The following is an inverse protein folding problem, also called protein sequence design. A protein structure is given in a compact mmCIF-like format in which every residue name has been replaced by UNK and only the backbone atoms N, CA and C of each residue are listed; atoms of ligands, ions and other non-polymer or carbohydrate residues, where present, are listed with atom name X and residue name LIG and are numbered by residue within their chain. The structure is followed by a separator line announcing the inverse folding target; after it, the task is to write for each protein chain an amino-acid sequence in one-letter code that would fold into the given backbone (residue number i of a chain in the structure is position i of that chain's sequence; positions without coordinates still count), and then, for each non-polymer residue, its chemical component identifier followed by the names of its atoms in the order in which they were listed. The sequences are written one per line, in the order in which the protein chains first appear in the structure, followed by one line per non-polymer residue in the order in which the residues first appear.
data_IF_933484404523
#
_entry.id   IF_933484404523
#
_cell.length_a   1.000
_cell.length_b   1.000
_cell.length_c   1.000
_cell.angle_alpha   90.00
_cell.angle_beta   90.00
_cell.angle_gamma   90.00
#
_symmetry.space_group_name_H-M   'P 1'
#
loop_
_entity.id
_entity.type
_entity.pdbx_description
1 polymer ?
#
# COMPACT_ATOMS: atom_id res chain seq x y z
N UNK A 1 3.65 -45.31 28.72
CA UNK A 1 4.67 -45.09 27.98
C UNK A 1 4.20 -43.90 26.30
N UNK A 2 3.71 -44.91 25.66
CA UNK A 2 3.38 -44.29 24.65
C UNK A 2 3.16 -42.55 24.24
N UNK A 3 2.05 -42.87 24.93
CA UNK A 3 1.42 -41.08 25.00
C UNK A 3 2.75 -39.98 25.51
N UNK A 4 3.65 -39.96 26.28
CA UNK A 4 4.79 -39.01 26.32
C UNK A 4 5.49 -38.93 25.75
N UNK A 5 5.86 -40.14 24.79
CA UNK A 5 6.51 -40.02 23.58
C UNK A 5 6.07 -39.40 22.54
N UNK A 6 4.76 -39.13 22.37
CA UNK A 6 3.85 -38.66 21.21
C UNK A 6 3.96 -36.84 21.75
N UNK A 7 3.50 -36.67 22.99
CA UNK A 7 3.69 -35.54 23.86
C UNK A 7 5.32 -34.94 23.62
N UNK A 8 6.37 -35.69 23.70
CA UNK A 8 7.96 -34.96 23.73
C UNK A 8 8.03 -34.74 21.92
N UNK A 9 7.29 -35.50 21.47
CA UNK A 9 7.49 -35.14 19.74
C UNK A 9 6.95 -34.26 19.37
N UNK A 10 5.53 -33.79 19.55
CA UNK A 10 4.86 -32.57 19.30
C UNK A 10 5.42 -31.41 20.02
N UNK A 11 5.84 -31.50 20.79
CA UNK A 11 6.86 -30.67 21.33
C UNK A 11 7.87 -29.73 20.65
N UNK A 12 8.59 -30.80 20.79
CA UNK A 12 9.97 -30.44 19.54
C UNK A 12 9.62 -30.26 18.58
N UNK A 13 8.74 -30.74 17.59
CA UNK A 13 8.08 -30.02 16.47
C UNK A 13 7.94 -28.80 16.37
N UNK A 14 6.79 -28.70 17.53
CA UNK A 14 6.71 -27.58 17.63
C UNK A 14 7.75 -25.75 17.80
N UNK A 15 8.73 -26.21 18.79
CA UNK A 15 9.72 -25.84 19.11
C UNK A 15 10.59 -25.67 17.81
N UNK A 16 10.60 -26.46 17.11
CA UNK A 16 11.38 -26.53 15.68
C UNK A 16 10.79 -25.52 14.72
N UNK A 17 9.91 -25.71 14.30
CA UNK A 17 8.57 -24.73 13.81
C UNK A 17 8.50 -23.24 14.24
N UNK A 18 8.53 -22.88 15.57
CA UNK A 18 8.96 -21.82 16.26
C UNK A 18 10.30 -21.12 15.90
N UNK A 19 11.24 -21.90 15.88
CA UNK A 19 12.55 -21.85 15.51
C UNK A 19 12.85 -21.01 13.80
N UNK A 20 12.50 -21.97 13.36
CA UNK A 20 12.36 -21.78 11.72
C UNK A 20 11.40 -20.75 11.57
N UNK A 21 10.45 -20.27 11.99
CA UNK A 21 9.64 -19.17 11.83
C UNK A 21 10.16 -17.75 12.43
N UNK A 22 10.92 -18.42 14.01
CA UNK A 22 11.70 -16.72 13.75
C UNK A 22 12.96 -16.77 13.06
N UNK A 23 13.73 -17.33 12.56
CA UNK A 23 14.43 -17.09 11.52
C UNK A 23 14.06 -16.82 10.75
N UNK A 24 13.18 -17.00 10.05
CA UNK A 24 12.50 -16.59 8.55
C UNK A 24 12.06 -15.32 8.77
N UNK A 25 11.30 -15.53 10.17
CA UNK A 25 11.02 -13.47 10.32
C UNK A 25 12.39 -12.60 10.17
N UNK A 26 13.50 -13.21 11.00
CA UNK A 26 14.43 -11.64 11.66
C UNK A 26 14.95 -11.96 9.99
N UNK A 27 15.20 -12.82 9.08
CA UNK A 27 15.82 -12.54 7.90
C UNK A 27 15.09 -11.96 6.84
N UNK A 28 13.91 -12.07 7.04
CA UNK A 28 12.63 -11.09 6.34
C UNK A 28 12.45 -9.30 7.24
N UNK A 29 12.53 -9.59 8.33
CA UNK A 29 12.34 -7.99 9.15
C UNK A 29 13.43 -7.27 8.03
N UNK A 30 13.39 -6.46 7.51
CA UNK A 30 14.01 -5.30 6.97
C UNK A 30 15.62 -5.06 7.88
N UNK A 31 16.76 -5.65 7.52
CA UNK A 31 18.01 -5.82 8.07
C UNK A 31 18.31 -4.50 8.07
N UNK A 32 19.18 -3.71 8.72
CA UNK A 32 19.93 -2.12 8.76
C UNK A 32 20.69 -2.40 7.59
N UNK A 33 20.75 -3.13 7.13
CA UNK A 33 21.49 -3.32 5.63
C UNK A 33 20.99 -2.51 4.77
N UNK A 34 21.00 -1.04 4.24
CA UNK A 34 20.85 -0.43 3.37
C UNK A 34 20.92 -1.38 1.73
N UNK A 35 20.62 -1.92 1.44
CA UNK A 35 20.62 -2.68 -0.35
C UNK A 35 19.19 -1.52 -1.07
N UNK A 36 20.03 -0.67 -1.66
CA UNK A 36 19.67 -0.13 -2.49
C UNK A 36 19.09 -0.95 -3.09
N UNK A 37 17.56 -1.52 -3.25
CA UNK A 37 17.36 -2.50 -4.48
C UNK A 37 17.31 -1.80 -6.01
N UNK A 38 18.24 -2.80 -6.58
CA UNK A 38 18.10 -2.79 -7.99
C UNK A 38 17.10 -1.75 -8.90
N UNK A 39 17.66 -0.72 -9.43
CA UNK A 39 17.29 0.00 -10.29
C UNK A 39 15.72 -0.90 -10.96
N UNK A 40 14.70 0.06 -11.24
CA UNK A 40 13.59 -0.55 -11.50
C UNK A 40 13.72 -0.60 -13.46
N UNK A 41 13.56 -1.57 -14.45
CA UNK A 41 13.46 -1.55 -15.40
C UNK A 41 12.62 -0.59 -15.85
N UNK A 42 12.71 0.85 -16.89
CA UNK A 42 11.93 1.46 -17.38
C UNK A 42 10.79 0.98 -17.92
N UNK A 43 9.57 1.92 -17.60
CA UNK A 43 7.92 1.28 -18.34
C UNK A 43 7.39 -0.09 -17.44
N UNK A 44 7.99 -0.61 -16.72
CA UNK A 44 7.39 -2.10 -15.98
C UNK A 44 5.88 -1.30 -15.09
N UNK A 45 5.13 -2.41 -15.05
CA UNK A 45 3.89 -1.78 -14.78
C UNK A 45 3.93 -1.71 -13.03
N UNK A 46 4.37 -0.70 -12.54
CA UNK A 46 3.97 -0.60 -11.08
C UNK A 46 2.76 -0.39 -10.48
N UNK A 47 2.53 -1.11 -9.39
CA UNK A 47 1.44 -0.99 -8.75
C UNK A 47 1.29 -0.50 -6.81
N UNK A 48 1.07 0.84 -6.74
CA UNK A 48 0.89 1.36 -5.89
C UNK A 48 -0.30 1.65 -4.96
N UNK A 49 -0.27 0.70 -3.81
CA UNK A 49 -1.04 0.53 -2.69
C UNK A 49 -1.15 2.15 -1.46
N UNK A 50 -2.35 2.57 -1.50
CA UNK A 50 -1.85 4.06 -0.58
C UNK A 50 -2.85 3.68 0.46
N UNK A 51 -2.70 3.78 1.56
CA UNK A 51 -3.37 3.82 2.83
C UNK A 51 -3.60 5.28 3.26
N UNK A 52 -5.18 5.45 3.01
CA UNK A 52 -5.47 6.43 3.57
C UNK A 52 -5.98 6.28 4.87
N UNK A 53 -5.61 7.45 5.90
CA UNK A 53 -6.12 7.38 6.95
C UNK A 53 -7.54 8.08 7.47
N UNK A 54 -7.62 8.70 8.23
CA UNK A 54 -9.12 9.48 8.19
C UNK A 54 -8.38 10.84 9.35
N UNK A 55 -9.09 11.72 8.07
CA UNK A 55 -9.22 13.43 8.72
C UNK A 55 -7.63 13.87 8.06
N UNK A 56 -6.88 14.55 9.35
CA UNK A 56 -5.87 15.26 9.08
C UNK A 56 -4.82 14.33 8.03
N UNK A 57 -4.70 13.15 8.53
CA UNK A 57 -3.64 12.03 7.63
C UNK A 57 -3.75 11.74 6.35
N UNK A 58 -4.86 11.91 5.55
CA UNK A 58 -5.74 11.67 4.73
C UNK A 58 -4.94 13.13 4.26
N UNK A 59 -5.02 14.39 4.44
CA UNK A 59 -4.89 15.07 3.76
C UNK A 59 -3.51 15.67 3.71
N UNK A 60 -2.67 15.17 4.60
CA UNK A 60 -1.05 14.65 4.53
C UNK A 60 -0.72 13.41 3.34
N UNK A 61 -1.43 12.95 3.22
CA UNK A 61 -0.85 11.83 2.17
C UNK A 61 -1.04 12.22 0.64
N UNK A 62 -2.46 12.96 0.89
CA UNK A 62 -2.49 13.81 -0.82
C UNK A 62 -1.85 14.97 -1.03
N UNK A 63 -1.21 15.22 -0.11
CA UNK A 63 0.22 16.59 -0.30
C UNK A 63 1.22 15.82 -0.67
N UNK A 64 1.90 14.89 0.11
CA UNK A 64 2.41 13.77 -0.16
C UNK A 64 2.46 13.16 -2.11
N UNK A 65 1.32 13.00 -2.30
CA UNK A 65 0.90 12.09 -3.83
C UNK A 65 1.33 13.16 -4.45
N UNK A 66 0.37 14.85 -4.54
CA UNK A 66 0.48 15.55 -5.18
C UNK A 66 1.98 16.06 -6.00
N UNK A 67 2.81 15.87 -4.96
CA UNK A 67 4.70 16.00 -5.33
C UNK A 67 5.13 15.02 -5.67
N UNK A 68 4.70 13.63 -5.81
CA UNK A 68 5.05 12.64 -6.29
C UNK A 68 4.91 12.37 -7.91
N UNK A 69 5.93 11.56 -8.68
CA UNK A 69 5.43 11.73 -10.15
C UNK A 69 4.76 10.60 -10.36
N UNK A 70 2.92 11.04 -10.57
CA UNK A 70 2.44 9.85 -10.98
C UNK A 70 2.34 9.16 -12.24
N UNK A 71 2.79 9.88 -12.82
CA UNK A 71 2.99 9.01 -14.33
C UNK A 71 3.98 7.74 -14.25
N UNK A 72 4.70 7.89 -13.29
CA UNK A 72 5.76 6.36 -13.16
C UNK A 72 4.68 5.49 -12.01
N UNK A 73 3.81 5.17 -11.98
CA UNK A 73 2.46 4.48 -11.48
C UNK A 73 1.63 4.13 -12.23
N UNK A 74 1.56 2.61 -13.01
CA UNK A 74 0.61 1.86 -13.80
C UNK A 74 -0.85 2.02 -13.28
N UNK A 75 -1.10 1.46 -11.72
CA UNK A 75 -2.07 1.16 -11.09
C UNK A 75 -2.05 1.35 -9.41
N UNK A 76 -3.03 2.47 -9.11
CA UNK A 76 -3.08 3.03 -7.82
C UNK A 76 -4.42 2.07 -7.46
N UNK A 77 -3.96 1.80 -5.70
CA UNK A 77 -5.22 1.27 -5.16
C UNK A 77 -5.03 2.18 -3.96
N UNK A 78 -6.67 2.37 -3.55
CA UNK A 78 -6.43 3.77 -2.08
C UNK A 78 -7.32 2.34 -1.38
N UNK A 79 -6.77 2.59 0.07
CA UNK A 79 -7.40 1.69 1.05
C UNK A 79 -7.71 2.60 2.14
N UNK A 80 -9.35 3.02 2.09
CA UNK A 80 -10.25 4.09 2.30
C UNK A 80 -10.47 2.97 4.26
N UNK A 81 -10.68 3.87 5.24
CA UNK A 81 -11.20 2.86 6.23
C UNK A 81 -12.54 3.21 6.59
N UNK A 82 -13.57 2.21 7.15
CA UNK A 82 -14.86 2.32 6.75
C UNK A 82 -15.21 3.20 7.99
N UNK A 83 -16.26 4.21 7.75
CA UNK A 83 -16.57 5.58 7.76
C UNK A 83 -16.30 6.70 7.74
N UNK A 84 -15.38 6.44 7.01
CA UNK A 84 -14.66 7.68 6.27
C UNK A 84 -15.28 7.87 4.62
N UNK A 85 -16.21 8.69 4.50
CA UNK A 85 -16.50 9.07 3.03
C UNK A 85 -15.76 10.10 2.64
N UNK A 86 -15.11 11.09 3.53
CA UNK A 86 -14.55 12.05 2.92
C UNK A 86 -13.46 11.75 2.22
N UNK A 87 -12.60 11.14 3.03
CA UNK A 87 -11.25 10.22 2.35
C UNK A 87 -11.82 9.87 1.03
N UNK A 88 -12.87 8.81 1.02
CA UNK A 88 -12.98 8.19 -0.15
C UNK A 88 -13.39 9.10 -1.70
N UNK A 89 -13.73 10.43 -1.23
CA UNK A 89 -14.19 11.23 -1.79
C UNK A 89 -13.10 12.24 -2.92
N UNK A 90 -12.00 12.16 -1.68
CA UNK A 90 -10.96 12.96 -2.00
C UNK A 90 -10.04 12.37 -3.03
N UNK A 91 -10.23 10.89 -2.89
CA UNK A 91 -9.49 10.14 -3.62
C UNK A 91 -9.89 10.14 -5.19
N UNK A 92 -11.04 10.60 -5.26
CA UNK A 92 -11.60 10.67 -6.82
C UNK A 92 -11.29 11.68 -7.15
N UNK A 93 -11.62 12.82 -6.50
CA UNK A 93 -11.31 14.08 -7.02
C UNK A 93 -9.84 14.81 -7.25
N UNK A 94 -9.04 13.44 -6.57
CA UNK A 94 -7.69 13.81 -6.93
C UNK A 94 -7.29 13.13 -8.00
N UNK A 95 -7.73 12.42 -8.51
CA UNK A 95 -7.35 11.21 -9.86
C UNK A 95 -8.16 11.92 -11.06
N UNK A 96 -9.50 12.66 -10.56
CA UNK A 96 -10.23 13.61 -11.33
C UNK A 96 -9.35 14.42 -12.13
N UNK A 97 -8.65 15.15 -11.05
CA UNK A 97 -7.42 16.22 -11.24
C UNK A 97 -6.06 16.18 -12.02
N UNK A 98 -5.58 14.31 -11.57
CA UNK A 98 -4.52 13.91 -12.69
C UNK A 98 -4.79 13.70 -13.70
N UNK A 99 -6.18 13.19 -13.83
CA UNK A 99 -6.40 12.72 -15.22
C UNK A 99 -6.40 13.95 -15.92
N UNK A 100 -6.86 15.00 -15.84
CA UNK A 100 -7.04 16.33 -16.25
C UNK A 100 -5.63 17.04 -16.52
N UNK A 101 -4.56 16.93 -15.82
CA UNK A 101 -3.37 17.15 -15.72
C UNK A 101 -2.60 16.56 -16.90
N UNK A 102 -3.20 15.18 -17.16
CA UNK A 102 -2.03 13.84 -18.00
C UNK A 102 -3.24 14.58 -19.18
N UNK A 103 -4.27 14.61 -19.66
CA UNK A 103 -4.76 14.94 -21.31
C UNK A 103 -4.54 16.31 -21.63
N UNK A 104 -4.02 17.73 -20.43
CA UNK A 104 -3.31 18.50 -20.85
C UNK A 104 -2.00 18.61 -21.14
N UNK A 105 -1.15 17.70 -20.48
CA UNK A 105 0.34 17.23 -20.95
C UNK A 105 0.35 16.52 -22.49
N UNK A 106 -0.16 15.50 -22.57
CA UNK A 106 -0.52 15.35 -23.89
C UNK A 106 -0.81 16.13 -24.97
N UNK A 107 -2.28 16.90 -24.35
CA UNK A 107 -2.45 18.17 -25.70
C UNK A 107 -1.27 19.06 -25.99
N UNK A 108 -0.30 19.31 -25.00
CA UNK A 108 0.77 20.08 -24.92
C UNK A 108 2.04 19.43 -25.86
N UNK A 109 1.99 18.04 -26.00
CA UNK A 109 3.28 17.54 -26.98
C UNK A 109 3.63 17.82 -28.53
N UNK A 110 3.84 18.43 -29.33
CA UNK A 110 3.44 18.60 -30.61
C UNK A 110 4.78 17.65 -31.42
N UNK A 111 4.15 16.33 -32.10
CA UNK A 111 5.03 15.45 -32.99
C UNK A 111 3.86 14.66 -33.43
N UNK A 112 3.77 15.00 -34.99
CA UNK A 112 3.45 14.39 -36.11
C UNK A 112 2.50 13.09 -36.20
N UNK A 113 1.27 13.42 -36.68
CA UNK A 113 0.92 13.54 -38.15
C UNK A 113 -0.41 13.93 -38.45
N UNK A 114 -1.19 14.59 -38.85
CA UNK A 114 -2.35 15.25 -39.43
C UNK A 114 -2.93 14.07 -40.94
N UNK A 115 -3.66 13.46 -40.55
CA UNK A 115 -4.92 12.93 -41.74
C UNK A 115 -6.37 13.65 -41.26
N UNK A 116 -6.59 14.21 -42.62
CA UNK A 116 -7.93 14.61 -42.50
C UNK A 116 -9.19 13.54 -42.20
N UNK A 117 -10.27 14.08 -41.43
CA UNK A 117 -11.20 14.04 -41.07
C UNK A 117 -11.76 14.95 -39.92
N UNK A 118 -13.12 16.08 -40.33
CA UNK A 118 -13.61 16.58 -38.95
C UNK A 118 -14.75 15.55 -38.13
N UNK A 119 -15.21 15.42 -37.27
CA UNK A 119 -15.94 14.88 -36.57
C UNK A 119 -17.54 16.00 -37.12
N UNK A 120 -18.61 15.15 -37.87
CA UNK A 120 -19.48 15.08 -37.77
C UNK A 120 -20.72 15.53 -36.01
N UNK A 121 -21.56 16.12 -36.42
CA UNK A 121 -22.08 16.27 -34.91
C UNK A 121 -23.33 15.10 -34.81
N UNK A 122 -22.95 14.51 -34.34
CA UNK A 122 -23.81 13.55 -33.60
C UNK A 122 -24.27 13.45 -32.32
N UNK A 123 -25.27 14.50 -31.83
CA UNK A 123 -26.04 14.71 -30.34
C UNK A 123 -27.22 13.63 -30.43
N UNK A 124 -26.44 12.36 -29.72
CA UNK A 124 -27.61 11.92 -28.50
C UNK A 124 -27.27 10.89 -27.79
N UNK A 125 -27.22 10.79 -25.96
CA UNK A 125 -27.19 9.94 -25.57
C UNK A 125 -26.42 8.48 -25.19
N UNK A 126 -25.70 8.70 -24.49
CA UNK A 126 -24.98 7.77 -23.15
C UNK A 126 -24.72 8.21 -22.49
N UNK A 127 -24.09 8.25 -21.14
CA UNK A 127 -22.91 8.47 -20.31
C UNK A 127 -21.36 7.59 -20.68
N UNK A 128 -20.59 8.34 -21.45
CA UNK A 128 -19.60 8.26 -22.13
C UNK A 128 -18.78 7.48 -21.01
N UNK A 129 -18.07 6.18 -21.43
CA UNK A 129 -17.47 5.12 -20.83
C UNK A 129 -16.13 6.72 -20.83
N UNK A 130 -15.84 7.12 -19.16
CA UNK A 130 -14.53 7.63 -19.31
C UNK A 130 -13.26 7.10 -19.67
N UNK A 131 -11.94 7.72 -20.10
CA UNK A 131 -10.77 7.30 -20.24
C UNK A 131 -10.41 6.43 -19.39
N UNK A 132 -9.76 5.05 -19.21
CA UNK A 132 -9.81 3.80 -18.10
C UNK A 132 -8.82 4.61 -17.17
N UNK A 133 -10.00 4.76 -16.22
CA UNK A 133 -9.15 4.78 -14.45
C UNK A 133 -8.65 4.08 -13.97
N UNK A 134 -6.93 4.14 -13.90
CA UNK A 134 -6.24 3.04 -13.70
C UNK A 134 -5.86 3.34 -11.66
N UNK A 135 -7.51 3.34 -10.93
CA UNK A 135 -7.15 3.03 -9.79
C UNK A 135 -8.38 2.98 -9.81
N UNK A 136 -8.42 2.17 -8.47
CA UNK A 136 -9.28 1.07 -7.19
C UNK A 136 -9.16 1.69 -5.72
N UNK A 137 -10.50 1.71 -5.72
CA UNK A 137 -10.62 2.19 -3.90
C UNK A 137 -11.70 0.87 -3.38
N UNK A 138 -10.78 0.48 -2.16
CA UNK A 138 -11.10 -0.32 -1.24
C UNK A 138 -11.04 -0.09 -0.36
N UNK A 139 -12.37 -0.28 0.61
CA UNK A 139 -12.69 0.16 1.80
C UNK A 139 -12.71 -0.99 2.91
N UNK A 140 -11.93 -0.98 4.15
CA UNK A 140 -11.69 -1.17 5.09
C UNK A 140 -11.89 -1.16 6.49
N UNK A 141 -12.41 -2.24 7.58
CA UNK A 141 -12.27 -1.74 8.69
C UNK A 141 -11.75 -1.16 9.28
N UNK A 142 -11.88 -0.10 10.52
CA UNK A 142 -11.50 0.49 11.33
C UNK A 142 -10.40 -0.30 11.91
N UNK A 143 -8.72 -0.14 12.52
CA UNK A 143 -7.94 -0.36 13.68
C UNK A 143 -8.94 -0.32 14.80
N UNK A 144 -9.16 0.89 14.92
CA UNK A 144 -9.89 1.14 16.59
C UNK A 144 -10.76 1.75 16.26
N UNK A 145 -12.18 1.64 16.36
CA UNK A 145 -13.23 2.70 16.62
C UNK A 145 -13.34 3.71 17.65
N UNK A 146 -13.80 5.39 17.51
CA UNK A 146 -13.99 6.37 18.00
C UNK A 146 -14.40 5.83 19.72
N UNK A 147 -13.87 6.00 20.76
CA UNK A 147 -14.70 6.24 22.19
C UNK A 147 -14.13 3.99 22.05
N UNK A 148 -13.56 3.78 20.99
CA UNK A 148 -13.74 2.09 21.81
C UNK A 148 -12.77 2.01 23.07
N UNK A 149 -12.82 1.10 24.10
CA UNK A 149 -11.94 0.67 25.06
C UNK A 149 -10.33 -0.37 24.86
N UNK A 150 -9.39 0.13 25.41
CA UNK A 150 -8.31 -0.56 25.05
C UNK A 150 -8.17 -1.73 25.01
N UNK A 151 -8.97 -2.65 25.55
CA UNK A 151 -9.51 -3.90 25.96
C UNK A 151 -10.26 -4.90 24.63
N UNK A 152 -11.18 -3.97 23.76
CA UNK A 152 -11.71 -4.34 22.74
C UNK A 152 -11.05 -3.89 21.30
N UNK A 153 -10.08 -3.42 21.25
CA UNK A 153 -9.36 -3.11 20.17
C UNK A 153 -8.24 -3.76 19.45
N UNK A 154 -8.08 -5.16 20.35
CA UNK A 154 -7.33 -6.15 19.67
C UNK A 154 -8.36 -6.66 18.61
N UNK A 155 -9.55 -7.03 19.29
CA UNK A 155 -10.70 -7.74 18.21
C UNK A 155 -10.59 -7.01 16.78
N UNK A 156 -11.30 -5.91 17.03
CA UNK A 156 -11.21 -4.41 15.41
C UNK A 156 -9.95 -4.94 14.80
N UNK A 157 -8.37 -4.59 15.73
CA UNK A 157 -7.58 -4.56 15.27
C UNK A 157 -7.43 -6.19 14.48
N UNK A 158 -7.48 -7.21 14.89
CA UNK A 158 -7.83 -8.25 14.13
C UNK A 158 -8.71 -8.36 12.98
N UNK A 159 -9.72 -7.87 13.26
CA UNK A 159 -10.93 -7.75 12.06
C UNK A 159 -10.31 -7.26 10.68
N UNK A 160 -9.03 -5.76 11.41
CA UNK A 160 -8.76 -4.69 10.18
C UNK A 160 -7.36 -5.87 9.75
N UNK A 161 -6.45 -6.23 10.35
CA UNK A 161 -5.50 -7.72 9.78
C UNK A 161 -6.54 -8.36 8.82
N UNK A 162 -7.16 -8.87 9.05
CA UNK A 162 -7.95 -9.63 7.97
C UNK A 162 -8.60 -9.07 6.81
N UNK A 163 -8.87 -8.06 7.18
CA UNK A 163 -9.13 -7.44 5.86
C UNK A 163 -7.98 -7.06 4.51
N UNK A 164 -7.10 -6.16 5.32
CA UNK A 164 -5.56 -6.35 4.59
C UNK A 164 -5.41 -7.16 3.66
N UNK A 165 -5.56 -8.35 4.72
CA UNK A 165 -5.03 -9.53 4.03
C UNK A 165 -5.90 -10.23 3.02
N UNK A 166 -6.68 -9.74 2.27
CA UNK A 166 -7.74 -9.78 1.17
C UNK A 166 -7.50 -8.53 0.29
N UNK A 167 -7.45 -7.67 0.67
CA UNK A 167 -6.81 -6.39 -0.22
C UNK A 167 -5.17 -6.62 -0.84
N UNK A 168 -4.85 -6.77 -0.13
CA UNK A 168 -3.28 -7.53 -0.31
C UNK A 168 -3.12 -8.42 -1.78
N UNK A 169 -3.95 -9.33 -1.51
CA UNK A 169 -4.46 -10.27 -2.48
C UNK A 169 -5.50 -9.99 -3.48
N UNK A 170 -5.79 -8.81 -3.51
CA UNK A 170 -6.30 -8.68 -4.65
C UNK A 170 -6.40 -8.93 -5.64
N UNK A 171 -6.93 -9.54 -7.17
CA UNK A 171 -6.24 -9.94 -8.15
C UNK A 171 -6.11 -7.94 -9.24
N UNK A 172 -5.08 -8.34 -10.01
CA UNK A 172 -4.29 -6.90 -10.57
C UNK A 172 -5.33 -6.57 -11.56
N UNK A 173 -5.32 -5.41 -11.65
CA UNK A 173 -6.49 -4.44 -12.44
C UNK A 173 -6.11 -4.73 -13.91
N UNK A 174 -4.64 -5.38 -13.95
CA UNK A 174 -4.47 -5.46 -15.47
C UNK A 174 -5.01 -7.57 -16.15
N UNK A 175 -5.27 -7.98 -15.03
CA UNK A 175 -6.28 -9.24 -14.93
C UNK A 175 -7.45 -8.50 -15.30
N UNK A 176 -8.13 -7.74 -14.48
CA UNK A 176 -9.45 -7.25 -14.76
C UNK A 176 -9.68 -6.46 -15.76
N UNK A 177 -9.14 -5.86 -16.58
CA UNK A 177 -9.00 -5.21 -17.88
C UNK A 177 -8.29 -6.07 -19.15
N UNK A 178 -7.71 -6.88 -19.31
CA UNK A 178 -7.79 -7.87 -20.46
C UNK A 178 -9.04 -8.74 -21.01
N UNK A 179 -9.31 -8.16 -22.09
CA UNK A 179 -10.30 -8.65 -23.18
C UNK A 179 -10.01 -10.10 -23.27
N UNK A 180 -9.06 -10.81 -22.84
CA UNK A 180 -9.03 -12.36 -22.99
C UNK A 180 -9.09 -13.06 -21.62
N UNK A 181 -10.77 -12.62 -20.63
CA UNK A 181 -11.27 -13.27 -19.34
C UNK A 181 -11.04 -14.95 -19.53
N UNK A 182 -10.63 -15.27 -20.67
CA UNK A 182 -10.49 -16.84 -20.30
C UNK A 182 -8.81 -17.33 -20.17
N UNK A 183 -8.09 -16.75 -21.28
CA UNK A 183 -6.96 -17.60 -21.21
C UNK A 183 -5.84 -16.42 -19.82
N UNK A 184 -6.36 -15.60 -19.42
CA UNK A 184 -5.78 -14.91 -18.04
C UNK A 184 -6.18 -15.72 -16.97
N UNK A 185 -7.73 -15.92 -16.40
CA UNK A 185 -8.53 -16.25 -15.61
C UNK A 185 -7.56 -18.35 -15.15
N UNK A 186 -7.17 -18.47 -15.99
CA UNK A 186 -5.85 -19.69 -15.79
C UNK A 186 -4.55 -19.28 -15.57
N UNK A 187 -4.75 -17.89 -15.57
CA UNK A 187 -2.86 -17.84 -15.10
C UNK A 187 -3.04 -16.74 -14.24
N UNK A 188 -4.54 -16.28 -13.49
CA UNK A 188 -4.50 -14.99 -12.66
C UNK A 188 -3.76 -15.30 -11.65
N UNK A 189 -2.27 -15.18 -11.82
CA UNK A 189 -1.75 -14.61 -10.62
C UNK A 189 -1.82 -13.76 -9.68
N UNK A 190 -1.95 -14.04 -8.50
CA UNK A 190 -2.15 -12.67 -7.19
C UNK A 190 -1.26 -12.12 -7.67
N UNK A 191 -1.44 -10.78 -7.85
CA UNK A 191 -0.18 -9.82 -8.09
C UNK A 191 -0.36 -8.71 -6.77
N UNK A 192 0.80 -9.07 -6.26
CA UNK A 192 0.73 -8.12 -4.94
C UNK A 192 1.42 -6.67 -5.54
N UNK A 193 0.64 -5.45 -4.66
CA UNK A 193 1.39 -4.32 -4.78
C UNK A 193 2.97 -4.26 -4.90
N UNK A 194 3.37 -3.45 -5.16
CA UNK A 194 4.57 -3.17 -5.34
C UNK A 194 5.24 -2.95 -4.31
N UNK A 195 4.67 -1.54 -4.16
CA UNK A 195 4.91 -0.56 -3.05
C UNK A 195 3.47 -0.08 -2.11
N UNK A 196 3.71 0.04 -1.15
CA UNK A 196 3.02 -0.04 0.06
C UNK A 196 2.99 1.64 0.80
N UNK A 197 2.42 2.72 0.43
CA UNK A 197 2.35 3.85 0.77
C UNK A 197 1.85 4.26 2.26
N UNK A 198 2.21 4.27 3.27
CA UNK A 198 1.33 4.63 4.41
C UNK A 198 1.43 5.86 5.24
N UNK A 199 0.43 6.74 5.96
CA UNK A 199 0.51 7.12 6.83
C UNK A 199 -0.27 7.24 7.90
N UNK A 200 -0.31 7.49 9.24
CA UNK A 200 -1.00 7.73 10.13
C UNK A 200 -1.29 6.39 11.29
N UNK A 201 -2.32 6.34 11.70
CA UNK A 201 -2.83 5.74 12.93
C UNK A 201 -3.30 4.21 12.64
N UNK A 202 -3.65 3.09 13.42
CA UNK A 202 -3.42 1.49 13.65
C UNK A 202 -3.90 1.36 12.54
N UNK A 203 -5.10 1.43 11.39
CA UNK A 203 -4.88 1.19 9.77
C UNK A 203 -3.57 0.68 8.96
N UNK A 204 -2.61 1.61 9.21
CA UNK A 204 -1.30 1.78 8.45
C UNK A 204 -0.39 0.49 9.79
N UNK A 205 -0.68 -0.08 10.73
CA UNK A 205 0.07 -0.89 11.41
C UNK A 205 -0.25 -1.88 10.63
N UNK A 206 -1.21 -1.93 10.99
CA UNK A 206 -2.31 -3.47 9.75
C UNK A 206 -1.83 -3.83 8.99
N UNK A 207 -1.96 -3.36 8.15
CA UNK A 207 -1.65 -3.53 6.63
C UNK A 207 0.14 -3.59 6.24
N UNK A 208 1.07 -3.12 7.52
CA UNK A 208 2.38 -3.12 7.00
C UNK A 208 2.79 -4.53 7.70
N UNK A 209 1.86 -5.04 9.21
CA UNK A 209 1.92 -6.44 9.59
C UNK A 209 1.57 -7.59 8.81
N UNK A 210 0.32 -7.54 7.87
CA UNK A 210 -0.61 -7.97 6.78
C UNK A 210 1.21 -8.51 6.22
N UNK A 211 1.63 -7.28 5.20
CA UNK A 211 2.79 -7.31 4.30
C UNK A 211 3.79 -8.26 5.04
N UNK A 212 4.12 -8.25 6.75
CA UNK A 212 5.13 -8.68 6.85
C UNK A 212 4.90 -10.38 6.93
N UNK A 213 4.00 -10.76 7.63
CA UNK A 213 2.80 -12.10 7.66
C UNK A 213 2.98 -12.73 6.22
N UNK A 214 2.41 -12.00 5.20
CA UNK A 214 2.28 -12.04 3.59
C UNK A 214 3.70 -13.06 3.03
N UNK A 215 5.08 -12.25 3.82
CA UNK A 215 6.40 -12.60 2.99
C UNK A 215 6.91 -13.49 4.40
N UNK A 216 6.31 -13.96 5.70
CA UNK A 216 6.91 -14.77 6.31
C UNK A 216 6.39 -16.14 5.79
N UNK A 217 4.94 -16.16 5.50
CA UNK A 217 4.51 -17.43 5.04
C UNK A 217 5.43 -18.33 3.71
N UNK A 218 6.04 -16.88 2.78
CA UNK A 218 6.83 -17.07 1.71
C UNK A 218 5.58 -17.35 0.37
N UNK A 219 4.47 -16.59 0.83
CA UNK A 219 3.60 -17.10 -0.17
C UNK A 219 4.82 -16.59 -1.75
N UNK A 220 4.38 -17.38 -2.79
CA UNK A 220 5.14 -17.06 -3.88
C UNK A 220 4.26 -16.08 -4.82
N UNK A 221 5.59 -15.18 -5.34
CA UNK A 221 5.40 -14.15 -5.81
C UNK A 221 5.34 -12.81 -4.93
N UNK A 222 5.54 -13.05 -3.64
CA UNK A 222 6.02 -11.70 -2.52
C UNK A 222 7.34 -11.15 -2.59
N UNK A 223 8.63 -12.10 -3.32
CA UNK A 223 9.74 -11.59 -3.98
C UNK A 223 9.86 -10.45 -4.60
N UNK A 224 10.56 -9.22 -3.61
CA UNK A 224 10.64 -8.13 -4.82
C UNK A 224 9.33 -7.32 -4.62
N UNK A 225 8.38 -7.69 -3.91
CA UNK A 225 6.91 -7.07 -3.87
C UNK A 225 6.34 -6.54 -2.64
N UNK A 226 5.74 -5.98 -2.37
CA UNK A 226 5.12 -5.47 -0.61
C UNK A 226 6.16 -4.73 -0.06
N UNK A 227 6.87 -3.48 -0.99
CA UNK A 227 7.54 -2.71 -0.21
C UNK A 227 7.08 -2.01 0.79
N UNK A 228 7.46 -1.22 1.64
CA UNK A 228 6.48 -0.65 2.70
C UNK A 228 7.24 0.50 2.70
N UNK A 229 6.66 1.47 2.43
CA UNK A 229 6.64 2.77 3.17
C UNK A 229 6.29 3.41 4.06
N UNK A 230 6.55 4.14 5.40
CA UNK A 230 5.75 5.04 6.26
C UNK A 230 6.04 6.18 6.67
N UNK A 231 5.06 6.82 6.12
CA UNK A 231 5.77 8.32 6.69
C UNK A 231 5.28 8.90 7.67
N UNK A 232 6.15 9.30 8.67
CA UNK A 232 5.59 10.13 10.00
C UNK A 232 4.80 11.17 9.74
N UNK A 233 3.65 11.59 10.88
CA UNK A 233 2.67 12.64 10.68
C UNK A 233 3.24 14.03 10.47
N UNK A 234 3.33 15.13 10.24
CA UNK A 234 3.69 16.20 9.93
C UNK A 234 3.27 16.55 11.38
N UNK A 235 2.16 16.56 12.48
CA UNK A 235 2.32 16.67 13.92
C UNK A 235 2.70 16.13 14.89
N UNK A 236 3.95 15.39 14.01
CA UNK A 236 5.03 14.77 15.16
C UNK A 236 5.95 15.41 14.87
N UNK A 237 6.90 16.90 15.67
CA UNK A 237 7.72 17.27 15.47
C UNK A 237 9.15 16.69 16.54
N UNK A 238 8.48 16.25 17.63
CA UNK A 238 9.73 16.44 19.07
C UNK A 238 9.89 14.74 19.05
N UNK A 239 8.80 14.26 18.85
CA UNK A 239 8.34 12.75 18.79
C UNK A 239 7.87 11.70 18.39
N UNK A 240 8.40 10.57 18.06
CA UNK A 240 7.41 9.58 17.24
C UNK A 240 5.46 8.81 17.53
N UNK A 241 5.06 8.61 16.80
CA UNK A 241 3.47 8.44 17.19
C UNK A 241 3.40 7.26 18.26
N UNK A 242 2.52 6.51 18.48
CA UNK A 242 2.81 5.14 18.64
C UNK A 242 2.85 4.20 17.37
N UNK A 243 2.11 4.36 16.13
CA UNK A 243 2.42 3.62 14.88
C UNK A 243 3.77 3.71 14.35
N UNK A 244 4.12 5.06 14.60
CA UNK A 244 5.71 5.12 14.42
C UNK A 244 7.06 4.58 14.96
N UNK A 245 6.50 4.36 16.84
CA UNK A 245 7.24 3.60 17.62
C UNK A 245 7.31 2.19 16.95
N UNK A 246 5.93 1.71 16.77
CA UNK A 246 5.84 0.26 16.68
C UNK A 246 6.48 -0.25 15.13
N UNK A 247 6.64 0.95 14.01
CA UNK A 247 6.54 0.49 12.89
C UNK A 247 8.09 0.96 12.33
N UNK A 248 8.67 1.71 13.47
CA UNK A 248 10.22 2.07 12.77
C UNK A 248 11.03 0.51 12.43
N UNK A 249 10.74 0.11 13.00
CA UNK A 249 11.84 -1.60 12.94
C UNK A 249 10.82 -2.79 12.00
N UNK A 250 9.83 -2.39 11.21
CA UNK A 250 9.14 -3.24 10.82
C UNK A 250 8.82 -3.00 9.19
N UNK A 251 8.79 -1.81 8.60
CA UNK A 251 8.43 -0.99 7.29
C UNK A 251 10.47 -1.11 6.60
N UNK A 252 9.74 -1.38 5.08
CA UNK A 252 11.51 -0.99 4.45
C UNK A 252 12.20 0.40 5.19
N UNK A 253 11.23 1.04 4.89
CA UNK A 253 12.11 2.81 4.95
C UNK A 253 10.71 3.82 5.73
N UNK A 254 11.29 4.12 7.01
CA UNK A 254 10.67 4.85 7.74
C UNK A 254 10.92 6.52 7.28
N UNK A 255 10.13 7.40 7.17
CA UNK A 255 10.18 8.54 6.63
C UNK A 255 9.95 9.62 7.76
N UNK A 256 10.47 10.64 7.97
CA UNK A 256 10.12 12.13 8.80
C UNK A 256 10.48 13.16 8.19
N UNK A 257 9.44 14.11 8.80
CA UNK A 257 9.42 15.11 8.37
C UNK A 257 10.36 16.24 9.02
N UNK A 258 10.71 16.38 10.23
CA UNK A 258 11.18 16.83 10.95
C UNK A 258 12.67 16.56 11.45
N UNK A 259 13.96 17.30 10.74
CA UNK A 259 15.24 16.88 11.01
C UNK A 259 15.27 16.13 12.63
N UNK A 260 14.69 16.67 13.40
CA UNK A 260 14.77 16.27 15.34
C UNK A 260 14.89 14.58 15.00
N UNK A 261 13.61 13.93 13.73
CA UNK A 261 13.71 12.83 14.41
C UNK A 261 14.44 12.35 13.40
N UNK A 262 15.47 12.59 12.31
CA UNK A 262 16.50 11.93 12.12
C UNK A 262 17.05 11.22 12.39
N UNK A 263 17.46 9.91 11.89
CA UNK A 263 17.82 8.68 12.57
C UNK A 263 17.68 8.43 14.39
N UNK A 264 16.12 8.19 14.13
CA UNK A 264 15.12 7.58 15.56
C UNK A 264 15.06 5.88 14.67
N UNK A 265 14.91 5.37 15.78
CA UNK A 265 14.73 4.11 15.76
C UNK A 265 15.92 3.13 15.47
N UNK A 266 16.75 3.91 16.25
CA UNK A 266 18.33 3.13 15.86
C UNK A 266 18.75 3.24 14.39
N UNK A 267 19.03 4.66 13.96
CA UNK A 267 19.72 5.31 12.43
C UNK A 267 18.48 4.92 11.10
N UNK A 268 16.95 4.26 11.79
CA UNK A 268 16.52 4.14 10.47
C UNK A 268 15.45 5.39 10.24
N UNK A 269 15.43 6.54 11.22
CA UNK A 269 14.81 7.61 10.36
C UNK A 269 15.30 8.68 9.41
N UNK A 270 14.59 8.23 8.23
CA UNK A 270 15.16 8.93 7.27
C UNK A 270 14.72 10.73 6.59
N UNK A 271 15.09 11.17 7.49
CA UNK A 271 14.95 13.05 7.12
C UNK A 271 14.82 13.32 5.68
N UNK A 272 13.66 14.06 4.81
CA UNK A 272 13.39 14.03 3.61
C UNK A 272 13.10 15.71 3.79
N UNK A 273 12.86 16.22 4.77
CA UNK A 273 12.06 17.68 4.69
C UNK A 273 10.63 17.44 4.81
N UNK A 274 9.78 18.78 4.45
CA UNK A 274 8.15 18.88 4.41
C UNK A 274 7.84 18.34 3.28
N UNK A 275 7.59 17.29 3.65
CA UNK A 275 6.64 16.70 2.22
C UNK A 275 5.09 16.76 2.14
N UNK A 276 4.22 17.27 3.13
CA UNK A 276 3.16 18.16 3.25
C UNK A 276 3.09 19.55 2.66
#
# INVERSE_FOLDING_TARGET
MPLVHELKAAILVGILLFVVASLRLLYILPSVRKTCPAPRKRGAPTRLLIVLGSGGHTAEMFAILSKLDTASYTHRSYVVSEGDNFSAQKAIEFEDHLSARLTKLEARSPSQSPSARPPEQKNRQAPGKSPSLNYDITIIPRARRIHQSLWSTPISAVKCLLACFSVLRSPSWTALNSADKEMVAAKATYTYPDLVLTNGPGTAVCVVLACLLLKCVGARGTQNKLRTIYVESWARVRGLSLSGKILVRLVDRFLVQWEALKGVGGGRGEYLGVLV
#
